data_IF_144185499504
#
_entry.id   IF_144185499504
#
_cell.length_a   1.000
_cell.length_b   1.000
_cell.length_c   1.000
_cell.angle_alpha   90.00
_cell.angle_beta   90.00
_cell.angle_gamma   90.00
#
_symmetry.space_group_name_H-M   'P 1'
#
loop_
_entity.id
_entity.type
_entity.pdbx_description
1 polymer ?
#
# COMPACT_ATOMS: atom_id res chain seq x y z
N UNK A 1 -3.05 9.55 15.44
CA UNK A 1 -3.91 8.83 14.37
C UNK A 1 -3.90 7.03 14.51
N UNK A 2 -4.94 6.49 14.21
CA UNK A 2 -4.85 5.08 14.28
C UNK A 2 -4.90 4.92 13.02
N UNK A 3 -3.82 3.94 12.39
CA UNK A 3 -3.53 3.56 11.03
C UNK A 3 -3.63 1.90 11.34
N UNK A 4 -4.64 2.08 9.89
CA UNK A 4 -4.86 0.48 9.16
C UNK A 4 -3.81 0.01 8.19
N UNK A 5 -2.84 -1.30 8.33
CA UNK A 5 -2.33 -1.80 7.51
C UNK A 5 -0.74 -1.17 7.65
N UNK A 6 0.07 -2.06 7.49
CA UNK A 6 1.85 -1.61 8.19
C UNK A 6 2.60 -0.68 7.15
N UNK A 7 2.14 -0.71 6.00
CA UNK A 7 2.70 -0.38 4.61
C UNK A 7 2.05 1.42 4.89
N UNK A 8 1.30 1.36 5.62
CA UNK A 8 0.43 3.16 5.73
C UNK A 8 1.23 3.54 6.96
N UNK A 9 1.88 2.13 8.24
CA UNK A 9 2.24 2.56 8.91
C UNK A 9 3.83 3.31 9.09
N UNK A 10 4.54 2.50 8.13
CA UNK A 10 5.58 2.87 7.31
C UNK A 10 6.00 4.04 6.84
N UNK A 11 4.95 4.20 6.22
CA UNK A 11 5.10 5.78 5.30
C UNK A 11 5.15 6.78 6.21
N UNK A 12 4.08 6.54 7.18
CA UNK A 12 4.00 8.11 8.74
C UNK A 12 5.04 7.86 9.13
N UNK A 13 6.01 7.07 9.62
CA UNK A 13 6.80 6.69 10.11
C UNK A 13 8.04 7.66 9.34
N UNK A 14 8.06 6.61 8.02
CA UNK A 14 9.14 7.52 6.94
C UNK A 14 9.40 8.90 7.05
N UNK A 15 8.10 9.56 7.18
CA UNK A 15 7.85 11.04 7.09
C UNK A 15 7.81 11.37 8.31
N UNK A 16 8.65 10.78 9.38
CA UNK A 16 8.87 11.51 10.82
C UNK A 16 7.86 11.70 11.55
N UNK A 17 6.21 10.86 11.34
CA UNK A 17 5.55 10.73 12.20
C UNK A 17 5.42 9.89 12.91
N UNK A 18 5.70 9.13 13.21
CA UNK A 18 5.76 8.00 13.50
C UNK A 18 5.25 7.50 15.51
N UNK A 19 5.77 8.67 16.20
CA UNK A 19 5.15 9.32 17.59
C UNK A 19 3.57 9.51 17.40
N UNK A 20 2.79 10.22 16.25
CA UNK A 20 1.22 10.70 16.10
C UNK A 20 0.58 9.49 15.79
N UNK A 21 0.83 7.95 15.64
CA UNK A 21 0.38 6.81 15.75
C UNK A 21 -0.06 6.46 17.13
N UNK A 22 -1.40 5.89 17.65
CA UNK A 22 -1.86 5.58 18.76
C UNK A 22 -2.50 4.49 18.84
N UNK A 23 -2.56 3.98 17.71
CA UNK A 23 -3.13 2.52 17.22
C UNK A 23 -3.01 2.13 16.02
N UNK A 24 -3.30 0.90 15.87
CA UNK A 24 -2.90 -0.21 14.79
C UNK A 24 -3.37 -0.91 14.79
N UNK A 25 -3.66 -1.64 12.99
CA UNK A 25 -4.17 -2.86 12.76
C UNK A 25 -3.30 -4.38 13.26
N UNK A 26 -3.65 -5.52 13.32
CA UNK A 26 -2.85 -6.43 13.36
C UNK A 26 -2.28 -6.79 12.83
N UNK A 27 -1.93 -6.43 11.47
CA UNK A 27 -0.80 -7.10 10.48
C UNK A 27 0.26 -6.01 11.12
N UNK A 28 0.17 -4.99 11.46
CA UNK A 28 1.52 -4.15 12.26
C UNK A 28 1.74 -4.58 13.82
N UNK A 29 1.03 -4.71 14.52
CA UNK A 29 1.41 -5.15 15.48
C UNK A 29 1.96 -6.47 15.76
N UNK A 30 1.71 -7.62 15.18
CA UNK A 30 2.11 -8.95 15.34
C UNK A 30 3.90 -8.53 14.58
N UNK A 31 4.31 -7.57 14.40
CA UNK A 31 5.70 -7.08 13.82
C UNK A 31 6.33 -6.42 15.07
N UNK A 32 6.99 -7.08 16.63
CA UNK A 32 7.46 -6.68 17.71
C UNK A 32 8.66 -6.06 17.53
N UNK A 33 9.54 -6.36 16.31
CA UNK A 33 10.37 -6.13 15.67
C UNK A 33 10.68 -4.73 15.16
N UNK A 34 10.24 -4.56 14.34
CA UNK A 34 9.80 -3.25 13.87
C UNK A 34 9.16 -1.94 14.12
N UNK A 35 7.99 -2.68 15.15
CA UNK A 35 6.84 -1.91 16.05
C UNK A 35 6.49 -2.27 17.17
N UNK A 36 7.53 -2.51 18.54
CA UNK A 36 8.02 -2.28 19.89
C UNK A 36 7.03 -1.91 20.57
N UNK A 37 6.32 -1.02 20.10
CA UNK A 37 5.29 0.11 21.00
C UNK A 37 3.82 0.04 21.25
N UNK A 38 3.68 -1.08 20.02
CA UNK A 38 1.70 -1.39 20.07
C UNK A 38 2.01 -2.78 20.43
N UNK A 39 1.00 -2.89 21.52
CA UNK A 39 0.92 -4.28 21.78
C UNK A 39 -0.52 -4.47 21.37
N UNK A 40 -1.65 -5.19 22.34
CA UNK A 40 -2.76 -5.93 22.26
C UNK A 40 -3.70 -4.66 22.87
N UNK A 41 -3.17 -3.56 23.31
CA UNK A 41 -4.16 -2.45 23.53
C UNK A 41 -4.18 -1.55 22.88
N UNK A 42 -3.39 -1.50 22.09
CA UNK A 42 -2.99 -0.23 20.50
C UNK A 42 -3.72 -1.12 19.77
N UNK A 43 -3.68 -2.62 19.32
CA UNK A 43 -4.25 -2.93 18.34
C UNK A 43 -5.68 -3.23 18.01
N UNK A 44 -6.54 -2.64 16.70
CA UNK A 44 -7.85 -2.11 16.71
C UNK A 44 -8.36 -3.50 15.97
N UNK A 45 -7.86 -4.54 15.82
CA UNK A 45 -8.34 -6.11 14.63
C UNK A 45 -7.06 -5.72 13.82
N UNK A 46 -7.78 -6.88 13.23
CA UNK A 46 -7.52 -7.29 11.81
C UNK A 46 -8.15 -6.75 10.73
N UNK A 47 -8.61 -7.71 10.13
CA UNK A 47 -9.57 -7.86 8.90
C UNK A 47 -11.29 -6.92 9.03
N UNK A 48 -11.45 -7.20 10.55
CA UNK A 48 -12.49 -6.32 11.25
C UNK A 48 -11.96 -5.13 11.90
N UNK A 49 -12.58 -4.25 11.94
CA UNK A 49 -11.77 -3.44 12.58
C UNK A 49 -12.99 -3.14 14.26
N UNK A 50 -12.00 -2.94 15.30
CA UNK A 50 -12.86 -2.34 16.87
C UNK A 50 -13.10 -1.20 16.76
N UNK A 51 -14.13 -0.33 16.14
CA UNK A 51 -14.67 0.82 16.50
C UNK A 51 -14.40 1.42 17.59
N UNK A 52 -15.04 0.46 19.18
CA UNK A 52 -15.39 0.88 20.21
C UNK A 52 -13.82 1.11 20.75
N UNK A 53 -12.87 0.16 20.16
CA UNK A 53 -11.40 0.60 20.72
C UNK A 53 -10.67 1.74 19.79
N UNK A 54 -11.12 2.26 18.54
CA UNK A 54 -10.53 2.68 17.67
C UNK A 54 -10.77 4.22 19.02
N UNK A 55 -12.12 4.61 18.85
CA UNK A 55 -12.63 5.80 19.72
C UNK A 55 -12.03 5.93 21.19
N UNK A 56 -12.14 4.81 21.85
CA UNK A 56 -11.20 4.46 23.29
C UNK A 56 -9.71 5.41 23.05
N UNK A 57 -8.97 5.22 21.81
CA UNK A 57 -7.70 5.63 21.79
C UNK A 57 -7.99 6.92 21.59
N UNK A 58 -8.54 7.72 21.47
CA UNK A 58 -9.34 9.21 21.32
C UNK A 58 -8.51 9.60 20.07
N UNK A 59 -8.25 9.07 18.71
CA UNK A 59 -7.20 9.46 17.72
C UNK A 59 -7.95 10.75 16.83
N UNK A 60 -7.89 11.82 16.32
CA UNK A 60 -8.29 12.68 15.44
C UNK A 60 -8.69 12.05 14.06
N UNK A 61 -8.17 11.28 13.68
CA UNK A 61 -7.78 10.53 12.25
C UNK A 61 -8.00 9.14 12.27
N UNK A 62 -8.33 8.27 11.54
CA UNK A 62 -8.44 6.82 10.98
C UNK A 62 -7.71 6.92 9.87
N UNK A 63 -6.98 6.46 9.63
CA UNK A 63 -5.99 6.37 8.65
C UNK A 63 -6.14 4.76 7.96
N UNK A 64 -6.74 4.07 6.67
CA UNK A 64 -7.19 3.27 5.83
C UNK A 64 -6.69 2.91 4.40
N UNK A 65 -6.33 1.73 3.91
CA UNK A 65 -6.27 2.19 2.68
C UNK A 65 -7.10 1.77 1.78
N UNK A 66 -7.11 1.93 0.74
CA UNK A 66 -8.12 2.14 -0.29
C UNK A 66 -9.45 0.84 -0.26
N UNK A 67 -8.66 -0.33 -0.03
CA UNK A 67 -9.66 -1.49 0.31
C UNK A 67 -9.78 -1.80 1.64
N UNK A 68 -9.35 -0.83 2.70
CA UNK A 68 -10.27 -0.80 3.75
C UNK A 68 -11.40 -0.34 3.96
N UNK A 69 -12.06 -0.75 4.82
CA UNK A 69 -13.52 -0.43 4.91
C UNK A 69 -14.32 1.08 5.19
N UNK A 70 -13.99 1.75 4.11
CA UNK A 70 -13.76 3.50 3.95
C UNK A 70 -15.47 3.75 4.40
N UNK A 71 -16.24 3.46 3.69
CA UNK A 71 -17.60 4.16 4.10
C UNK A 71 -18.14 3.72 5.49
N UNK A 72 -17.76 2.36 5.65
CA UNK A 72 -17.96 1.80 7.31
C UNK A 72 -17.48 2.39 8.39
N UNK A 73 -16.05 2.67 8.44
CA UNK A 73 -15.64 3.52 8.90
C UNK A 73 -15.95 5.12 9.58
N UNK A 74 -16.34 5.77 8.07
CA UNK A 74 -17.14 7.08 8.26
C UNK A 74 -18.31 7.01 8.61
N UNK A 75 -19.04 5.89 8.52
CA UNK A 75 -20.34 5.91 9.29
C UNK A 75 -20.27 5.65 11.07
N UNK A 76 -19.27 4.89 10.99
CA UNK A 76 -18.90 4.54 12.83
C UNK A 76 -18.22 5.56 13.26
N UNK A 77 -17.24 6.41 12.89
CA UNK A 77 -16.69 7.25 13.37
C UNK A 77 -17.12 8.70 13.31
N UNK A 78 -17.73 9.32 12.54
CA UNK A 78 -18.35 11.03 12.11
C UNK A 78 -18.60 11.37 13.28
N UNK A 79 -19.63 10.22 14.27
CA UNK A 79 -20.43 11.32 15.23
C UNK A 79 -19.54 11.71 16.58
N UNK A 80 -18.30 10.76 16.65
CA UNK A 80 -17.14 11.06 17.01
C UNK A 80 -16.15 12.07 16.61
N UNK A 81 -16.03 12.71 15.90
CA UNK A 81 -15.26 13.66 15.72
C UNK A 81 -14.25 13.27 14.60
N UNK A 82 -14.13 11.95 14.82
CA UNK A 82 -12.52 11.30 13.62
C UNK A 82 -13.07 11.06 12.53
N UNK A 83 -11.87 11.35 12.06
CA UNK A 83 -11.69 11.62 10.13
C UNK A 83 -11.24 10.49 9.75
N UNK A 84 -11.82 10.02 8.33
CA UNK A 84 -11.08 9.11 8.04
C UNK A 84 -10.42 9.62 6.66
N UNK A 85 -8.99 9.15 6.68
CA UNK A 85 -8.55 9.22 5.44
C UNK A 85 -7.69 8.23 4.62
N UNK A 86 -8.14 8.42 3.58
CA UNK A 86 -7.30 7.08 2.71
C UNK A 86 -5.96 7.04 2.23
N UNK A 87 -5.08 6.25 1.76
CA UNK A 87 -3.65 6.41 2.43
C UNK A 87 -3.23 4.80 1.90
N UNK A 88 -2.77 4.65 0.63
CA UNK A 88 -2.69 2.71 0.67
C UNK A 88 -0.79 3.27 0.02
N UNK A 89 0.09 2.58 0.86
CA UNK A 89 0.95 2.65 1.01
C UNK A 89 1.97 1.67 -0.05
N UNK A 90 0.97 0.70 -0.66
CA UNK A 90 1.58 -0.18 -1.40
C UNK A 90 1.21 0.38 -3.16
N UNK A 91 0.65 1.02 -2.82
CA UNK A 91 -0.08 1.51 -4.35
C UNK A 91 0.86 2.20 -5.08
N UNK A 92 2.13 1.94 -5.81
CA UNK A 92 3.14 2.75 -6.27
C UNK A 92 2.30 3.71 -7.64
N UNK A 93 1.31 3.34 -8.14
CA UNK A 93 1.00 4.33 -9.33
C UNK A 93 1.25 5.74 -9.03
N UNK A 94 1.12 6.06 -8.15
CA UNK A 94 1.40 7.83 -7.38
C UNK A 94 2.20 7.77 -5.29
N UNK A 95 3.31 7.26 -5.60
CA UNK A 95 3.71 7.47 -4.61
C UNK A 95 4.40 9.14 -4.13
N UNK A 96 4.85 9.42 -4.73
CA UNK A 96 5.20 11.17 -4.25
C UNK A 96 3.69 11.55 -3.87
N UNK A 97 2.52 11.64 -4.30
CA UNK A 97 1.33 11.89 -3.72
C UNK A 97 0.65 11.56 -2.31
N UNK A 98 1.12 10.27 -2.32
CA UNK A 98 1.05 9.66 -1.09
C UNK A 98 2.00 10.12 0.38
N UNK A 99 3.02 10.28 -0.21
CA UNK A 99 4.13 11.01 0.68
C UNK A 99 3.97 12.25 1.18
N UNK A 100 3.60 12.90 0.36
CA UNK A 100 2.55 14.33 0.73
C UNK A 100 1.69 14.48 1.49
N UNK A 101 0.65 13.79 0.95
CA UNK A 101 -0.95 13.53 2.03
C UNK A 101 -0.08 13.07 3.04
N UNK A 102 0.39 12.37 3.69
CA UNK A 102 1.12 12.18 4.84
C UNK A 102 2.00 13.49 5.68
N UNK A 103 3.01 13.98 4.59
CA UNK A 103 3.33 15.18 5.26
C UNK A 103 2.41 16.39 5.85
N UNK A 104 1.74 16.43 4.94
CA UNK A 104 0.09 17.42 5.19
C UNK A 104 -0.90 17.08 6.21
N UNK A 105 -1.03 15.87 6.77
CA UNK A 105 -1.77 14.96 7.45
C UNK A 105 -0.97 15.68 9.39
N UNK A 106 0.00 15.14 9.07
CA UNK A 106 1.40 15.58 10.32
C UNK A 106 2.13 16.44 10.00
N UNK A 107 1.88 17.24 9.35
CA UNK A 107 2.61 18.73 9.92
C UNK A 107 3.99 18.28 9.41
N UNK A 108 4.42 16.93 8.45
CA UNK A 108 5.73 17.73 8.04
C UNK A 108 6.61 17.44 6.94
N UNK A 109 5.75 18.21 5.81
CA UNK A 109 5.47 18.90 4.72
C UNK A 109 7.47 18.86 4.18
N UNK A 110 8.20 19.09 4.74
CA UNK A 110 9.61 19.33 4.77
C UNK A 110 10.38 18.08 4.31
N UNK A 111 9.87 17.31 5.18
CA UNK A 111 10.34 15.71 5.50
C UNK A 111 9.61 14.90 4.64
N UNK A 112 8.39 15.49 4.23
CA UNK A 112 7.96 14.76 2.69
C UNK A 112 8.01 15.24 1.73
N UNK A 113 9.10 16.26 1.40
CA UNK A 113 9.66 16.54 -0.01
C UNK A 113 11.06 16.29 -0.33
N UNK A 114 11.82 15.66 1.43
CA UNK A 114 12.86 14.73 1.08
C UNK A 114 13.03 13.71 0.81
N UNK A 115 11.41 12.54 1.60
CA UNK A 115 11.07 11.60 1.34
C UNK A 115 10.91 11.39 -0.32
N UNK A 116 10.04 12.23 -1.49
CA UNK A 116 9.99 12.24 -2.62
C UNK A 116 10.77 12.41 -3.22
N UNK A 117 11.90 13.31 -2.63
CA UNK A 117 13.33 12.98 -3.83
C UNK A 117 14.22 11.91 -4.08
N UNK A 118 14.30 11.50 -2.54
CA UNK A 118 15.01 10.15 -2.48
C UNK A 118 14.09 9.05 -3.17
N UNK A 119 13.20 9.09 -3.00
CA UNK A 119 12.03 7.55 -3.95
C UNK A 119 11.80 8.60 -5.64
N UNK A 120 12.22 9.68 -6.01
CA UNK A 120 11.77 9.99 -7.67
C UNK A 120 13.63 9.90 -8.17
N UNK A 121 14.46 10.24 -7.02
CA UNK A 121 15.82 9.86 -8.06
C UNK A 121 15.99 8.40 -8.22
N UNK A 122 15.75 7.28 -7.58
CA UNK A 122 16.03 5.88 -8.54
C UNK A 122 15.11 5.88 -9.56
N UNK A 123 14.06 6.11 -9.34
CA UNK A 123 13.08 5.86 -10.64
C UNK A 123 13.47 6.33 -11.92
N UNK A 124 13.77 8.09 -11.95
CA UNK A 124 14.36 8.53 -13.13
C UNK A 124 15.36 8.14 -13.38
N UNK A 125 16.29 7.43 -12.63
CA UNK A 125 17.67 6.91 -13.44
C UNK A 125 17.18 5.82 -14.18
N UNK A 126 16.27 4.95 -13.39
CA UNK A 126 15.85 3.41 -13.84
C UNK A 126 15.25 3.68 -15.11
N UNK A 127 14.12 4.75 -15.23
CA UNK A 127 13.42 4.86 -16.27
C UNK A 127 14.87 5.66 -17.71
N UNK A 128 15.38 6.27 -17.23
CA UNK A 128 16.48 6.71 -18.43
C UNK A 128 17.22 5.17 -19.21
N UNK A 129 17.82 4.54 -17.75
CA UNK A 129 18.53 3.58 -18.42
C UNK A 129 17.16 2.27 -19.23
N UNK A 130 15.71 2.52 -19.00
CA UNK A 130 15.24 1.45 -19.55
C UNK A 130 14.62 1.63 -21.12
N UNK A 131 15.14 3.70 -21.25
CA UNK A 131 15.39 3.78 -22.60
C UNK A 131 15.88 2.77 -23.71
N UNK A 132 16.65 2.57 -23.18
CA UNK A 132 18.39 2.10 -24.23
C UNK A 132 17.76 0.16 -24.38
N UNK A 133 16.70 -0.33 -23.09
CA UNK A 133 16.54 -1.32 -23.36
C UNK A 133 15.31 -1.83 -24.46
N UNK A 134 15.67 -2.59 -25.54
CA UNK A 134 14.95 -3.18 -26.69
C UNK A 134 14.51 -4.31 -26.21
N UNK A 135 14.91 -5.24 -25.04
CA UNK A 135 14.53 -6.32 -25.28
C UNK A 135 14.21 -6.56 -23.63
N UNK A 136 12.89 -6.34 -23.92
CA UNK A 136 12.28 -6.76 -22.04
C UNK A 136 12.11 -8.10 -21.71
N UNK A 137 11.81 -8.35 -20.68
CA UNK A 137 11.56 -9.78 -20.30
C UNK A 137 10.40 -10.27 -19.61
N UNK A 138 10.03 -10.85 -20.60
CA UNK A 138 8.34 -11.58 -20.06
C UNK A 138 8.09 -11.74 -18.23
N UNK A 139 6.97 -11.27 -17.42
CA UNK A 139 7.37 -11.65 -16.27
C UNK A 139 5.86 -11.88 -16.04
N UNK A 140 5.71 -13.41 -15.11
CA UNK A 140 4.51 -13.65 -14.13
C UNK A 140 4.58 -13.72 -13.36
N UNK A 141 3.72 -13.55 -12.24
CA UNK A 141 3.60 -12.60 -10.64
C UNK A 141 2.36 -14.25 -10.77
N UNK A 142 3.03 -14.31 -9.34
CA UNK A 142 2.16 -15.48 -8.71
C UNK A 142 1.62 -15.19 -8.02
N UNK A 143 0.47 -14.98 -7.63
CA UNK A 143 -0.60 -14.45 -6.19
C UNK A 143 -0.47 -15.94 -5.03
N UNK A 144 -0.93 -16.99 -5.66
CA UNK A 144 -0.85 -18.47 -4.77
C UNK A 144 0.28 -18.90 -4.51
N UNK A 145 0.52 -19.94 -4.49
CA UNK A 145 1.25 -20.94 -4.75
C UNK A 145 0.94 -23.01 -5.31
N UNK A 146 -0.19 -22.07 -6.53
CA UNK A 146 -0.82 -23.41 -7.20
C UNK A 146 -1.01 -23.29 -8.37
N UNK A 147 -0.34 -21.70 -9.51
CA UNK A 147 -0.24 -21.28 -10.70
C UNK A 147 -1.93 -20.81 -11.30
N UNK A 148 -2.95 -21.08 -10.09
CA UNK A 148 -4.31 -20.41 -10.61
C UNK A 148 -4.32 -19.04 -10.59
N UNK A 149 -3.49 -18.44 -10.20
CA UNK A 149 -3.52 -16.94 -10.28
C UNK A 149 -2.63 -15.79 -10.74
N UNK A 150 -2.73 -14.23 -10.51
CA UNK A 150 -1.61 -13.63 -11.74
C UNK A 150 -2.27 -11.92 -11.39
N UNK A 151 -1.24 -11.00 -11.84
CA UNK A 151 -1.58 -9.88 -11.79
C UNK A 151 -2.12 -9.29 -12.72
N UNK A 152 -3.82 -8.58 -12.87
CA UNK A 152 -3.81 -7.95 -14.20
C UNK A 152 -3.78 -6.62 -14.04
N UNK A 153 -3.55 -6.07 -15.18
CA UNK A 153 -3.17 -5.01 -15.60
C UNK A 153 -4.39 -3.58 -15.21
N UNK A 154 -4.92 -4.41 -14.81
CA UNK A 154 -6.74 -3.45 -14.19
C UNK A 154 -6.81 -3.76 -12.70
N UNK A 155 -5.73 -4.44 -12.29
CA UNK A 155 -5.72 -4.41 -10.51
C UNK A 155 -4.54 -3.22 -9.64
N UNK A 156 -5.65 -2.62 -8.79
CA UNK A 156 -4.87 -1.54 -8.55
C UNK A 156 -3.83 -1.88 -7.51
N UNK A 157 -3.69 -2.88 -7.14
CA UNK A 157 -2.77 -3.73 -6.04
C UNK A 157 -1.05 -2.93 -5.94
N UNK A 158 -0.81 -2.22 -6.56
CA UNK A 158 0.62 -1.79 -7.51
C UNK A 158 1.56 -2.62 -8.35
N UNK A 159 1.41 -4.08 -7.89
CA UNK A 159 2.51 -5.30 -8.38
C UNK A 159 2.74 -5.04 -10.38
N UNK A 160 1.63 -4.96 -11.13
CA UNK A 160 1.76 -4.61 -12.38
C UNK A 160 2.63 -3.48 -12.63
N UNK A 161 2.18 -2.66 -12.09
CA UNK A 161 3.45 -1.03 -11.86
C UNK A 161 4.62 -1.62 -11.88
N UNK A 162 5.11 -2.19 -10.76
CA UNK A 162 6.39 -2.64 -10.21
C UNK A 162 7.05 -3.16 -11.50
N UNK A 163 6.01 -4.12 -12.35
CA UNK A 163 6.71 -4.59 -12.56
C UNK A 163 7.66 -4.04 -14.41
N UNK A 164 6.51 -2.86 -14.56
CA UNK A 164 6.53 -2.26 -15.72
C UNK A 164 7.73 -1.53 -15.40
N UNK A 165 7.90 -0.70 -14.12
CA UNK A 165 8.88 0.44 -13.76
C UNK A 165 10.34 -0.82 -13.89
N UNK A 166 10.19 -1.55 -13.08
CA UNK A 166 11.53 -2.52 -13.31
C UNK A 166 12.04 -3.14 -14.79
N UNK A 167 10.88 -2.29 -16.01
CA UNK A 167 11.11 -2.91 -17.63
C UNK A 167 10.47 -3.98 -18.03
N UNK A 168 10.42 -4.71 -17.45
CA UNK A 168 9.26 -5.90 -17.70
C UNK A 168 7.82 -5.61 -18.58
N UNK A 169 7.70 -7.03 -18.78
CA UNK A 169 6.43 -7.25 -19.37
C UNK A 169 5.35 -8.21 -18.86
N UNK A 170 3.92 -7.41 -18.03
CA UNK A 170 3.44 -8.21 -17.48
C UNK A 170 2.65 -9.49 -18.30
N UNK A 171 2.87 -10.83 -18.35
CA UNK A 171 2.14 -11.44 -19.26
C UNK A 171 0.65 -11.53 -19.30
N UNK A 172 0.22 -10.83 -18.04
CA UNK A 172 -1.51 -10.94 -17.98
C UNK A 172 -1.96 -9.21 -17.84
N UNK A 173 -0.89 -7.95 -18.46
CA UNK A 173 -0.86 -6.92 -18.10
C UNK A 173 -2.24 -6.68 -18.87
N UNK A 174 -2.80 -7.54 -19.62
CA UNK A 174 -4.09 -7.21 -20.87
C UNK A 174 -5.34 -6.78 -19.89
N UNK A 175 -5.73 -5.78 -19.79
CA UNK A 175 -6.74 -5.37 -19.05
C UNK A 175 -8.31 -6.24 -19.33
N UNK A 176 -8.55 -6.94 -20.13
CA UNK A 176 -9.73 -8.18 -20.19
C UNK A 176 -9.49 -9.16 -19.76
N UNK A 177 -8.40 -9.25 -18.35
CA UNK A 177 -9.05 -10.50 -17.68
C UNK A 177 -9.80 -9.55 -16.45
N UNK A 178 -11.20 -10.21 -16.12
CA UNK A 178 -11.97 -9.51 -14.92
C UNK A 178 -11.47 -10.22 -13.63
N UNK A 179 -10.13 -10.70 -13.34
CA UNK A 179 -10.32 -10.96 -12.19
C UNK A 179 -8.67 -11.55 -11.86
N UNK A 180 -7.98 -12.24 -10.99
CA UNK A 180 -6.77 -12.89 -10.67
C UNK A 180 -6.76 -14.34 -11.11
N UNK A 181 -7.82 -15.14 -11.35
CA UNK A 181 -7.78 -16.71 -11.56
C UNK A 181 -7.38 -16.77 -13.25
N UNK A 182 -6.33 -17.53 -13.31
CA UNK A 182 -5.82 -18.20 -14.47
C UNK A 182 -5.76 -19.55 -14.43
N UNK A 183 -6.21 -20.29 -15.92
CA UNK A 183 -5.58 -21.58 -16.30
C UNK A 183 -4.16 -21.97 -16.45
N UNK A 184 -3.43 -22.73 -15.43
CA UNK A 184 -2.02 -22.41 -15.75
C UNK A 184 -1.64 -22.67 -17.21
N UNK A 185 -2.08 -23.75 -17.96
CA UNK A 185 -1.57 -23.53 -19.34
C UNK A 185 -1.57 -22.41 -20.27
N UNK A 186 -2.44 -21.31 -19.63
CA UNK A 186 -2.28 -20.12 -20.00
C UNK A 186 -0.31 -19.31 -20.06
N UNK A 187 0.06 -19.54 -18.79
CA UNK A 187 1.27 -19.16 -18.21
C UNK A 187 2.20 -20.02 -19.41
N UNK A 188 1.92 -21.47 -19.86
CA UNK A 188 2.62 -21.99 -20.86
C UNK A 188 2.76 -21.57 -22.05
N UNK A 189 1.77 -20.73 -22.55
CA UNK A 189 1.03 -20.14 -23.82
C UNK A 189 1.98 -19.05 -23.83
N UNK A 190 1.85 -17.96 -22.68
CA UNK A 190 2.80 -16.97 -22.63
C UNK A 190 4.02 -16.97 -22.58
N UNK A 191 4.32 -18.14 -22.23
CA UNK A 191 6.16 -18.44 -22.20
C UNK A 191 6.57 -17.75 -21.86
N UNK A 192 6.83 -17.04 -20.26
CA UNK A 192 7.31 -16.12 -19.58
C UNK A 192 8.81 -16.41 -19.54
N UNK A 193 10.14 -15.73 -19.35
CA UNK A 193 11.08 -15.64 -19.52
C UNK A 193 11.48 -16.44 -17.95
#
# INVERSE_FOLDING_TARGET
ACVANRYNNELIRAVGAGDAVVGVDQYTSQDPVYWPQFGEDETFGKDEYDYEKIVALDPQVLVVPKNGKVEESVEKLESFGIKVVVITGWDNSDVPKQIRLCGELFGKQEQAEELVDFYQKPVDYINEQLKQVTDRKKVYWEYGDDYSTCIPGTSNDGWHNMILMAGGINIFGDASLAGKDIDPEQILTEDPD
#
